data_IF_119791062754
#
_entry.id   IF_119791062754
#
_cell.length_a   1.000
_cell.length_b   1.000
_cell.length_c   1.000
_cell.angle_alpha   90.00
_cell.angle_beta   90.00
_cell.angle_gamma   90.00
#
_symmetry.space_group_name_H-M   'P 1'
#
loop_
_entity.id
_entity.type
_entity.pdbx_description
1 polymer ?
#
# COMPACT_ATOMS: atom_id res chain seq x y z
N UNK A 1 27.21 32.00 -4.88
CA UNK A 1 26.89 31.55 -4.15
C UNK A 1 25.65 30.71 -4.40
N UNK A 2 24.73 31.30 -4.20
CA UNK A 2 23.32 30.69 -4.20
C UNK A 2 23.20 29.09 -4.87
N UNK A 3 23.62 29.31 -5.88
CA UNK A 3 23.29 27.43 -6.58
C UNK A 3 24.59 26.49 -6.09
N UNK A 4 25.66 26.95 -5.39
CA UNK A 4 26.78 26.02 -4.78
C UNK A 4 25.60 24.89 -3.76
N UNK A 5 24.83 25.82 -3.23
CA UNK A 5 23.86 25.47 -1.97
C UNK A 5 22.87 24.39 -2.54
N UNK A 6 22.49 25.40 -3.54
CA UNK A 6 21.34 24.82 -4.52
C UNK A 6 21.65 23.40 -5.01
N UNK A 7 22.86 23.17 -5.31
CA UNK A 7 23.43 21.90 -5.75
C UNK A 7 24.10 20.64 -4.64
N UNK A 8 24.23 21.00 -3.92
CA UNK A 8 24.92 20.29 -2.38
C UNK A 8 23.03 19.54 -1.80
N UNK A 9 22.18 20.50 -1.49
CA UNK A 9 20.59 19.90 -1.53
C UNK A 9 20.43 19.40 -2.22
N UNK A 10 20.39 19.64 -3.67
CA UNK A 10 19.85 18.92 -4.52
C UNK A 10 20.75 17.50 -4.61
N UNK A 11 21.81 17.44 -4.66
CA UNK A 11 23.07 16.04 -4.49
C UNK A 11 22.55 15.31 -3.00
N UNK A 12 22.22 15.65 -2.08
CA UNK A 12 21.93 15.26 -0.85
C UNK A 12 20.72 14.55 -0.46
N UNK A 13 19.50 15.03 -1.72
CA UNK A 13 17.74 14.86 -1.70
C UNK A 13 17.91 13.39 -2.27
N UNK A 14 18.39 13.61 -4.20
CA UNK A 14 18.73 12.60 -4.69
C UNK A 14 19.64 11.41 -4.17
N UNK A 15 20.55 11.73 -3.38
CA UNK A 15 21.86 10.60 -2.32
C UNK A 15 20.28 9.83 -1.10
N UNK A 16 19.71 10.79 -0.82
CA UNK A 16 18.73 10.08 0.13
C UNK A 16 17.33 9.11 -0.12
N UNK A 17 17.33 10.19 -1.90
CA UNK A 17 15.89 9.28 -2.56
C UNK A 17 16.84 7.93 -2.76
N UNK A 18 17.97 7.60 -3.63
CA UNK A 18 18.19 6.84 -3.95
C UNK A 18 18.66 5.52 -2.67
N UNK A 19 18.87 5.65 -2.07
CA UNK A 19 19.25 4.84 -0.44
C UNK A 19 17.95 4.25 -0.51
N UNK A 20 17.01 5.23 -0.47
CA UNK A 20 15.42 4.66 0.66
C UNK A 20 14.19 4.27 -1.04
N UNK A 21 14.99 4.14 -2.14
CA UNK A 21 14.15 4.15 -3.27
C UNK A 21 13.53 2.95 -3.60
N UNK A 22 13.51 1.70 -3.00
CA UNK A 22 12.72 0.72 -2.63
C UNK A 22 11.86 0.68 -1.80
N UNK A 23 11.84 1.52 -0.61
CA UNK A 23 10.74 1.40 0.26
C UNK A 23 9.63 2.44 0.23
N UNK A 24 9.78 3.90 -0.50
CA UNK A 24 9.44 5.05 -1.09
C UNK A 24 8.88 4.57 -2.60
N UNK A 25 9.16 3.87 -3.01
CA UNK A 25 8.30 3.19 -4.51
C UNK A 25 7.15 1.81 -3.93
N UNK A 26 7.86 1.43 -3.12
CA UNK A 26 6.62 0.43 -2.58
C UNK A 26 5.75 1.04 -1.60
N UNK A 27 5.36 1.94 -1.03
CA UNK A 27 4.68 2.21 -0.64
C UNK A 27 4.11 3.73 -1.23
N UNK A 28 4.77 4.38 -2.53
CA UNK A 28 3.82 4.70 -3.64
C UNK A 28 2.94 4.02 -3.76
N UNK A 29 3.59 2.68 -4.42
CA UNK A 29 2.49 1.83 -5.42
C UNK A 29 1.49 1.20 -4.00
N UNK A 30 1.49 0.84 -2.89
CA UNK A 30 0.76 0.56 -1.82
C UNK A 30 -0.57 1.58 -1.55
N UNK A 31 0.32 2.93 -1.88
CA UNK A 31 -1.37 4.13 -1.62
C UNK A 31 -1.66 4.24 -2.95
N UNK A 32 -1.03 4.39 -4.03
CA UNK A 32 -1.55 4.63 -5.20
C UNK A 32 -2.86 3.29 -5.51
N UNK A 33 -2.34 2.25 -5.28
CA UNK A 33 -3.34 0.84 -5.58
C UNK A 33 -4.62 0.74 -4.90
N UNK A 34 -4.31 1.19 -3.44
CA UNK A 34 -4.97 1.02 -1.89
C UNK A 34 -6.16 1.95 -2.27
N UNK A 35 -5.93 3.30 -2.56
CA UNK A 35 -6.62 4.26 -3.16
C UNK A 35 -7.62 4.03 -4.34
N UNK A 36 -7.11 3.76 -5.44
CA UNK A 36 -7.66 2.95 -6.57
C UNK A 36 -8.89 1.94 -6.49
N UNK A 37 -8.42 0.99 -5.45
CA UNK A 37 -9.40 0.01 -5.25
C UNK A 37 -10.41 0.20 -4.01
N UNK A 38 -10.13 1.03 -3.66
CA UNK A 38 -11.25 1.95 -2.64
C UNK A 38 -12.53 2.42 -3.67
N UNK A 39 -11.69 3.52 -4.41
CA UNK A 39 -13.03 4.51 -5.44
C UNK A 39 -13.64 3.32 -6.28
N UNK A 40 -13.27 2.01 -6.49
CA UNK A 40 -13.52 0.92 -7.42
C UNK A 40 -14.57 0.39 -6.57
N UNK A 41 -14.46 -0.10 -5.22
CA UNK A 41 -15.38 -0.36 -4.21
C UNK A 41 -16.52 0.42 -4.47
N UNK A 42 -16.33 1.82 -3.76
CA UNK A 42 -16.90 2.99 -3.99
C UNK A 42 -18.40 3.01 -5.32
N UNK A 43 -17.65 2.69 -6.26
CA UNK A 43 -18.21 2.48 -8.25
C UNK A 43 -19.43 1.41 -7.76
N UNK A 44 -18.55 0.31 -7.62
CA UNK A 44 -19.18 -1.17 -7.27
C UNK A 44 -20.14 -0.86 -6.65
N UNK A 45 -20.00 -0.28 -4.95
CA UNK A 45 -21.02 -0.24 -4.15
C UNK A 45 -22.08 0.47 -4.82
N UNK A 46 -22.60 1.47 -5.26
CA UNK A 46 -23.24 2.48 -6.00
C UNK A 46 -24.04 1.80 -7.20
N UNK A 47 -23.74 1.10 -7.65
CA UNK A 47 -24.33 0.68 -8.85
C UNK A 47 -25.32 -0.89 -8.78
N UNK A 48 -24.40 -1.72 -7.70
CA UNK A 48 -24.84 -2.77 -6.64
C UNK A 48 -25.65 -2.44 -5.89
N UNK A 49 -26.17 -1.23 -5.60
CA UNK A 49 -27.37 -0.94 -4.41
C UNK A 49 -28.24 -0.61 -5.02
N UNK A 50 -28.04 -0.57 -6.70
CA UNK A 50 -29.44 0.12 -7.35
C UNK A 50 -29.82 -1.18 -8.55
N UNK A 51 -29.44 -2.53 -7.84
CA UNK A 51 -29.43 -3.69 -8.94
C UNK A 51 -30.07 -4.43 -7.58
N UNK A 52 -29.01 -4.80 -6.14
CA UNK A 52 -29.63 -5.79 -5.90
C UNK A 52 -30.32 -5.58 -4.41
N UNK A 53 -31.69 -6.22 -3.85
CA UNK A 53 -31.79 -6.17 -3.07
C UNK A 53 -31.12 -6.79 -1.56
N UNK A 54 -30.08 -7.52 -2.13
CA UNK A 54 -29.70 -8.27 -1.09
C UNK A 54 -28.42 -8.10 -0.71
N UNK A 55 -28.29 -7.02 0.49
CA UNK A 55 -27.45 -6.19 0.86
C UNK A 55 -26.14 -7.03 1.70
N UNK A 56 -25.97 -8.34 1.84
CA UNK A 56 -25.37 -9.08 1.88
C UNK A 56 -24.04 -9.21 0.73
N UNK A 57 -24.52 -9.30 -0.45
CA UNK A 57 -24.37 -10.17 -1.82
C UNK A 57 -23.78 -8.61 -2.12
N UNK A 58 -24.56 -7.45 -2.47
CA UNK A 58 -23.55 -6.20 -2.44
C UNK A 58 -22.59 -5.78 -1.78
N UNK A 59 -22.64 -6.08 -0.25
CA UNK A 59 -21.44 -5.71 0.45
C UNK A 59 -20.40 -6.83 0.03
N UNK A 60 -20.46 -7.76 0.24
CA UNK A 60 -19.31 -8.67 -0.41
C UNK A 60 -18.92 -9.02 -2.05
N UNK A 61 -19.43 -8.62 -2.98
CA UNK A 61 -19.25 -8.12 -3.87
C UNK A 61 -18.50 -7.13 -4.28
N UNK A 62 -18.68 -5.73 -3.49
CA UNK A 62 -17.65 -4.69 -3.35
C UNK A 62 -16.83 -4.71 -2.92
N UNK A 63 -16.49 -5.36 -1.63
CA UNK A 63 -15.38 -5.95 -0.81
C UNK A 63 -14.53 -6.73 -2.02
N UNK A 64 -14.85 -7.76 -2.39
CA UNK A 64 -14.27 -8.64 -3.23
C UNK A 64 -13.97 -8.42 -4.52
N UNK A 65 -14.24 -6.86 -5.20
CA UNK A 65 -13.99 -5.89 -6.28
C UNK A 65 -12.96 -5.60 -5.87
N UNK A 66 -12.89 -4.76 -4.74
CA UNK A 66 -11.92 -3.73 -4.31
C UNK A 66 -10.62 -4.29 -3.72
N UNK A 67 -10.92 -5.32 -3.39
CA UNK A 67 -9.46 -6.14 -3.19
C UNK A 67 -8.94 -6.46 -3.93
N UNK A 68 -9.78 -7.12 -5.30
CA UNK A 68 -8.97 -7.86 -6.02
C UNK A 68 -8.13 -6.64 -7.12
N UNK A 69 -9.02 -5.57 -7.53
CA UNK A 69 -8.63 -4.62 -7.87
C UNK A 69 -7.46 -3.86 -7.61
N UNK A 70 -7.43 -3.88 -5.87
CA UNK A 70 -6.01 -3.12 -5.12
C UNK A 70 -5.19 -3.89 -5.76
N UNK A 71 -5.08 -5.57 -5.53
CA UNK A 71 -4.19 -6.10 -6.05
C UNK A 71 -3.26 -6.11 -7.23
N UNK A 72 -4.33 -5.85 -8.32
CA UNK A 72 -3.97 -6.13 -9.58
C UNK A 72 -3.18 -5.08 -9.97
N UNK A 73 -3.45 -4.22 -9.66
CA UNK A 73 -3.31 -2.68 -9.59
C UNK A 73 -1.90 -1.86 -9.19
N UNK A 74 -1.56 -3.05 -7.89
CA UNK A 74 -0.16 -2.90 -6.91
C UNK A 74 0.64 -3.82 -7.89
N UNK A 75 0.19 -4.91 -8.14
CA UNK A 75 1.01 -6.09 -8.98
C UNK A 75 1.94 -5.19 -10.30
N UNK A 76 1.22 -4.15 -11.20
CA UNK A 76 1.63 -3.70 -12.46
C UNK A 76 2.23 -2.62 -11.98
N UNK A 77 1.66 -1.89 -11.54
CA UNK A 77 2.92 -0.56 -10.37
C UNK A 77 3.67 -0.89 -10.08
N UNK A 78 3.88 -2.28 -9.25
CA UNK A 78 5.64 -2.93 -8.79
C UNK A 78 6.26 -3.59 -9.69
N UNK A 79 5.68 -4.00 -11.04
CA UNK A 79 6.15 -4.80 -11.68
C UNK A 79 7.23 -3.56 -12.74
N UNK A 80 6.46 -2.92 -12.95
CA UNK A 80 6.96 -1.54 -13.40
C UNK A 80 8.07 -0.72 -13.02
N UNK A 81 8.36 -0.45 -11.34
CA UNK A 81 9.18 -0.06 -10.99
C UNK A 81 10.35 -0.61 -10.58
N UNK A 82 9.65 -2.08 -10.49
CA UNK A 82 11.42 -2.82 -10.28
C UNK A 82 11.30 -4.15 -10.98
N UNK A 83 11.04 -4.01 -12.48
CA UNK A 83 11.40 -4.88 -13.62
C UNK A 83 13.09 -5.58 -13.47
N UNK A 84 13.82 -4.21 -13.17
CA UNK A 84 15.29 -4.20 -13.62
C UNK A 84 15.89 -5.20 -12.25
N UNK A 85 14.84 -5.32 -10.78
CA UNK A 85 15.68 -6.17 -10.15
C UNK A 85 15.44 -7.69 -10.31
N UNK A 86 14.52 -7.94 -11.04
CA UNK A 86 14.40 -9.44 -11.38
C UNK A 86 14.62 -9.83 -12.93
N UNK A 87 15.13 -9.03 -13.77
CA UNK A 87 15.59 -9.41 -15.38
C UNK A 87 16.64 -9.53 -15.29
N UNK A 88 16.89 -10.68 -15.91
CA UNK A 88 18.89 -10.82 -15.63
C UNK A 88 19.42 -10.40 -16.77
N UNK A 89 20.53 -9.37 -16.64
CA UNK A 89 20.72 -8.18 -17.12
C UNK A 89 21.12 -8.60 -18.93
N UNK A 90 22.16 -9.75 -18.85
CA UNK A 90 22.73 -10.66 -19.83
C UNK A 90 21.71 -10.69 -20.21
N UNK A 91 20.51 -11.56 -20.68
CA UNK A 91 19.51 -12.31 -21.13
C UNK A 91 18.23 -11.23 -21.88
N UNK A 92 18.01 -10.70 -20.84
CA UNK A 92 16.67 -10.13 -20.25
C UNK A 92 15.90 -10.96 -20.05
N UNK A 93 16.18 -12.26 -20.05
CA UNK A 93 14.86 -13.29 -18.95
C UNK A 93 14.72 -12.50 -17.55
N UNK A 94 13.54 -12.90 -17.76
CA UNK A 94 12.38 -12.82 -16.07
C UNK A 94 13.48 -13.60 -15.39
N UNK A 95 13.62 -13.57 -14.09
CA UNK A 95 14.35 -14.36 -13.15
C UNK A 95 12.74 -14.82 -12.22
N UNK A 96 11.98 -15.61 -12.48
CA UNK A 96 10.99 -16.46 -11.75
C UNK A 96 10.95 -16.04 -10.88
N UNK A 97 12.20 -17.04 -9.54
CA UNK A 97 12.27 -17.28 -8.93
C UNK A 97 12.52 -15.74 -7.77
N UNK A 98 13.45 -15.37 -8.51
CA UNK A 98 13.40 -13.96 -7.62
C UNK A 98 12.04 -12.86 -7.53
N UNK A 99 11.21 -12.82 -8.86
CA UNK A 99 10.22 -12.67 -8.73
C UNK A 99 9.10 -12.48 -7.58
N UNK A 100 9.54 -14.39 -7.04
CA UNK A 100 8.11 -14.94 -7.16
C UNK A 100 8.83 -14.41 -5.22
N UNK A 101 9.82 -14.60 -5.05
CA UNK A 101 10.41 -14.21 -3.54
C UNK A 101 9.74 -12.59 -3.13
N UNK A 102 10.02 -11.79 -4.35
CA UNK A 102 9.78 -10.59 -4.16
C UNK A 102 8.51 -10.11 -3.61
N UNK A 103 7.53 -10.90 -4.81
CA UNK A 103 6.19 -10.81 -4.50
C UNK A 103 5.37 -11.83 -2.88
N UNK A 104 6.33 -12.71 -2.72
CA UNK A 104 5.73 -12.96 -1.57
C UNK A 104 6.18 -12.57 -0.14
N UNK A 105 7.20 -11.72 -0.70
CA UNK A 105 7.86 -10.47 0.99
C UNK A 105 6.86 -9.64 0.86
N UNK A 106 6.12 -8.82 -0.02
CA UNK A 106 5.49 -7.84 -0.76
C UNK A 106 3.90 -7.73 -0.45
N UNK A 107 3.64 -9.35 -0.38
CA UNK A 107 2.29 -9.57 -0.25
C UNK A 107 2.33 -9.75 1.25
N UNK A 108 3.06 -10.35 2.11
CA UNK A 108 2.98 -10.28 3.27
C UNK A 108 3.40 -8.81 4.36
N UNK A 109 4.12 -7.97 3.43
CA UNK A 109 4.13 -7.14 4.08
C UNK A 109 3.02 -6.51 3.99
N UNK A 110 2.48 -6.10 2.75
CA UNK A 110 1.19 -5.49 2.56
C UNK A 110 0.15 -6.14 3.19
N UNK A 111 -0.32 -7.12 3.16
CA UNK A 111 -0.84 -8.13 4.42
C UNK A 111 -0.70 -7.25 6.02
N UNK A 112 0.50 -7.06 6.26
CA UNK A 112 0.32 -6.52 7.95
C UNK A 112 0.30 -5.20 7.75
N UNK A 113 0.36 -3.79 7.09
CA UNK A 113 -0.15 -3.19 6.61
C UNK A 113 -1.91 -2.97 6.80
N UNK A 114 -2.51 -4.02 6.21
CA UNK A 114 -3.94 -4.24 5.95
C UNK A 114 -4.61 -4.29 7.27
N UNK A 115 -3.52 -5.43 7.92
CA UNK A 115 -4.51 -5.79 9.27
C UNK A 115 -3.80 -4.78 10.22
N UNK A 116 -3.24 -4.42 10.43
CA UNK A 116 -2.85 -3.35 11.29
C UNK A 116 -3.88 -2.07 11.02
N UNK A 117 -4.04 -1.23 9.81
CA UNK A 117 -4.82 -0.90 9.52
C UNK A 117 -6.42 -0.97 10.03
N UNK A 118 -6.67 -1.92 9.92
CA UNK A 118 -8.40 -2.66 9.61
C UNK A 118 -8.70 -2.63 11.52
N UNK A 119 -7.65 -3.35 12.36
CA UNK A 119 -7.41 -3.31 13.49
C UNK A 119 -7.59 -2.10 14.12
N UNK A 120 -6.67 -1.58 13.81
CA UNK A 120 -6.82 -0.18 14.64
C UNK A 120 -7.83 0.42 14.75
N UNK A 121 -8.37 0.87 13.15
CA UNK A 121 -9.70 1.57 13.05
C UNK A 121 -10.61 0.91 13.39
N UNK A 122 -11.01 -0.59 13.73
CA UNK A 122 -12.12 -0.96 14.08
C UNK A 122 -11.87 -0.83 15.50
N UNK A 123 -10.81 -0.79 16.38
CA UNK A 123 -10.84 -0.33 17.72
C UNK A 123 -11.06 0.91 18.12
N UNK A 124 -10.44 2.05 17.52
CA UNK A 124 -10.39 3.49 17.37
C UNK A 124 -12.28 3.89 17.29
N UNK A 125 -13.00 3.16 16.29
CA UNK A 125 -14.36 3.40 16.06
C UNK A 125 -15.13 3.23 17.34
N UNK A 126 -14.83 2.36 17.57
CA UNK A 126 -15.31 1.78 19.00
C UNK A 126 -15.18 2.55 20.68
N UNK A 127 -13.60 3.07 20.25
CA UNK A 127 -13.44 4.17 21.52
C UNK A 127 -14.37 5.61 20.96
N UNK A 128 -14.28 5.74 20.24
CA UNK A 128 -14.79 7.13 19.72
C UNK A 128 -16.13 7.59 19.22
N UNK A 129 -16.84 6.57 19.31
CA UNK A 129 -18.26 6.03 19.27
C UNK A 129 -18.55 6.28 21.19
N UNK A 130 -17.85 5.74 21.89
CA UNK A 130 -18.01 5.67 23.80
C UNK A 130 -17.60 6.97 23.83
N UNK A 131 -16.93 7.78 23.08
CA UNK A 131 -16.86 9.12 23.93
C UNK A 131 -17.84 10.02 23.01
N UNK A 132 -18.98 9.85 22.50
CA UNK A 132 -20.45 10.51 21.98
C UNK A 132 -19.19 11.24 20.24
N UNK A 133 -18.47 11.26 19.86
CA UNK A 133 -18.18 11.54 18.56
C UNK A 133 -19.79 11.21 17.58
N UNK A 134 -19.52 11.98 16.65
CA UNK A 134 -20.52 11.26 15.46
C UNK A 134 -19.99 10.04 14.87
N UNK A 135 -20.84 9.21 13.74
CA UNK A 135 -19.77 8.15 13.17
C UNK A 135 -19.28 8.38 11.79
N UNK A 136 -19.40 9.73 11.91
CA UNK A 136 -18.94 10.24 9.96
C UNK A 136 -17.30 10.56 11.04
N UNK A 137 -17.59 11.59 11.82
CA UNK A 137 -16.29 12.16 12.63
C UNK A 137 -14.69 10.89 13.38
N UNK A 138 -15.93 10.01 13.52
CA UNK A 138 -14.98 8.58 14.16
C UNK A 138 -14.20 7.82 13.08
N UNK A 139 -15.25 7.34 12.05
CA UNK A 139 -15.12 6.95 10.90
C UNK A 139 -13.64 7.68 10.20
N UNK A 140 -13.75 8.76 10.23
CA UNK A 140 -12.45 9.60 9.46
C UNK A 140 -11.37 10.17 10.28
N UNK A 141 -11.37 10.04 11.69
CA UNK A 141 -10.32 10.39 12.83
C UNK A 141 -9.88 9.09 12.92
N UNK A 142 -10.47 7.43 13.25
CA UNK A 142 -10.34 6.34 12.95
C UNK A 142 -9.44 6.21 12.10
N UNK A 143 -9.78 6.39 10.68
CA UNK A 143 -8.78 5.56 9.21
C UNK A 143 -7.57 6.82 9.25
N UNK A 144 -7.91 8.14 9.60
CA UNK A 144 -6.50 8.56 9.36
C UNK A 144 -5.22 8.70 10.39
N UNK A 145 -5.58 7.99 11.82
CA UNK A 145 -4.72 7.46 12.77
C UNK A 145 -4.44 6.34 12.61
N UNK A 146 -5.11 5.23 11.87
CA UNK A 146 -4.56 3.99 11.23
C UNK A 146 -3.88 3.93 10.59
N UNK A 147 -3.96 4.30 9.41
CA UNK A 147 -3.06 4.82 8.35
C UNK A 147 -1.85 4.84 8.81
N UNK A 148 -1.64 6.60 9.17
CA UNK A 148 -0.21 6.68 9.86
C UNK A 148 0.29 5.26 10.64
N UNK A 149 -0.60 5.06 11.57
CA UNK A 149 0.38 3.68 12.41
C UNK A 149 0.50 2.40 11.32
N UNK A 150 -0.25 2.23 10.70
CA UNK A 150 0.35 1.05 9.65
C UNK A 150 1.58 1.70 8.66
N UNK A 151 1.43 2.61 8.21
CA UNK A 151 2.54 3.56 7.69
C UNK A 151 3.74 3.62 8.60
N UNK A 152 3.75 3.57 9.89
CA UNK A 152 5.24 3.57 10.55
C UNK A 152 5.40 1.89 10.85
N UNK A 153 4.61 1.37 10.87
CA UNK A 153 4.95 -0.51 11.51
C UNK A 153 5.20 -0.73 10.02
N UNK A 154 4.66 -0.68 8.76
CA UNK A 154 5.47 -1.87 7.55
C UNK A 154 6.75 -1.11 7.46
N UNK A 155 7.40 0.15 7.74
CA UNK A 155 8.35 1.04 7.27
C UNK A 155 9.40 0.35 8.09
N UNK A 156 9.05 -0.37 9.87
CA UNK A 156 9.76 -1.15 10.72
C UNK A 156 10.06 -2.44 10.12
N UNK A 157 9.05 -2.91 9.37
CA UNK A 157 9.03 -4.18 8.65
C UNK A 157 10.16 -4.32 7.71
N UNK A 158 9.98 -3.60 6.47
CA UNK A 158 10.44 -3.50 5.58
C UNK A 158 12.34 -3.98 5.93
N UNK A 159 12.48 -2.67 6.94
CA UNK A 159 13.86 -2.75 7.32
C UNK A 159 14.18 -3.92 8.34
N UNK A 160 13.17 -4.65 8.94
CA UNK A 160 13.88 -5.92 9.69
C UNK A 160 14.16 -6.99 8.74
N UNK A 161 12.69 -7.19 7.76
CA UNK A 161 12.61 -8.79 7.15
C UNK A 161 14.05 -8.38 6.05
N UNK A 162 14.55 -6.89 5.59
CA UNK A 162 15.74 -7.33 4.18
C UNK A 162 14.76 -7.43 3.20
N UNK A 163 13.72 -6.71 2.71
CA UNK A 163 12.79 -6.77 1.79
C UNK A 163 13.80 -6.98 0.92
N UNK A 164 14.60 -6.56 0.15
CA UNK A 164 15.52 -6.21 -0.69
C UNK A 164 16.43 -6.57 -0.73
N UNK A 165 17.44 -7.53 0.57
CA UNK A 165 18.41 -8.58 0.45
C UNK A 165 18.00 -9.52 -0.34
N UNK A 166 18.36 -9.43 -1.55
CA UNK A 166 19.01 -11.31 -1.96
C UNK A 166 19.97 -12.10 -0.78
N UNK A 167 19.56 -13.10 -0.66
CA UNK A 167 20.40 -13.35 0.31
C UNK A 167 21.44 -14.43 -0.87
N UNK A 168 22.64 -13.87 -1.01
CA UNK A 168 23.71 -14.41 -1.87
C UNK A 168 23.43 -16.10 -1.96
#
# INVERSE_FOLDING_TARGET
>A
MKSITQKKINGFFTNAYEKYYSTISLNKNLLISGSAGFLISIIVAHYFAEISFNLVVNSAVTVITGFLSYKIIFAILFHTDNKRNYTKRLTGKINFIALRQILIKMMFASTIFDAVNNITRFLLIIQLLKLEYSAIEAATLSSLVASVLSYAIINIIVKYIHLFALRK
#
